data_IF_951542807392
#
_entry.id   IF_951542807392
#
_cell.length_a   1.000
_cell.length_b   1.000
_cell.length_c   1.000
_cell.angle_alpha   90.00
_cell.angle_beta   90.00
_cell.angle_gamma   90.00
#
_symmetry.space_group_name_H-M   'P 1'
#
loop_
_entity.id
_entity.type
_entity.pdbx_description
1 polymer ?
#
# COMPACT_ATOMS: atom_id res chain seq x y z
N UNK A 1 -11.63 24.07 -3.45
CA UNK A 1 -10.79 23.68 -4.28
C UNK A 1 -10.48 25.17 -4.51
N UNK A 2 -8.69 25.19 -5.00
CA UNK A 2 -8.30 26.51 -5.28
C UNK A 2 -8.51 26.40 -6.85
N UNK A 3 -9.15 27.17 -7.36
CA UNK A 3 -8.99 27.43 -9.08
C UNK A 3 -7.97 27.67 -9.67
N UNK A 4 -7.69 26.90 -10.72
CA UNK A 4 -6.89 27.07 -11.44
C UNK A 4 -5.46 28.90 -11.32
N UNK A 5 -4.62 29.02 -11.85
CA UNK A 5 -3.27 27.85 -11.29
C UNK A 5 -3.05 26.90 -10.31
N UNK A 6 -3.91 27.32 -9.22
CA UNK A 6 -2.43 27.17 -7.88
C UNK A 6 -3.58 25.21 -7.39
N UNK A 7 -3.96 24.27 -7.84
CA UNK A 7 -4.66 23.64 -7.89
C UNK A 7 -3.63 22.26 -7.14
N UNK A 8 -2.33 23.02 -7.35
CA UNK A 8 -1.15 22.25 -7.04
C UNK A 8 -0.90 22.15 -5.31
N UNK A 9 -1.09 23.40 -5.17
CA UNK A 9 -1.23 24.31 -3.57
C UNK A 9 -1.73 23.37 -2.31
N UNK A 10 -3.18 22.86 -2.95
CA UNK A 10 -4.37 22.40 -2.08
C UNK A 10 -3.53 20.97 -1.72
N UNK A 11 -2.73 20.33 -2.03
CA UNK A 11 -2.06 19.45 -1.49
C UNK A 11 -0.85 19.12 -0.60
N UNK A 12 -0.01 20.44 -1.11
CA UNK A 12 0.83 21.06 0.00
C UNK A 12 -0.01 21.54 1.17
N UNK A 13 -0.97 22.17 1.35
CA UNK A 13 -1.86 22.85 2.15
C UNK A 13 -2.45 21.52 3.19
N UNK A 14 -3.15 20.73 1.98
CA UNK A 14 -3.70 19.17 3.55
C UNK A 14 -2.16 18.62 3.83
N UNK A 15 -1.15 18.55 3.25
CA UNK A 15 0.03 17.91 3.94
C UNK A 15 0.05 18.55 5.76
N UNK A 16 0.31 20.53 5.43
CA UNK A 16 0.69 21.01 6.34
C UNK A 16 -0.87 21.06 7.69
N UNK A 17 -1.93 20.65 6.86
CA UNK A 17 -2.57 20.40 8.02
C UNK A 17 -3.09 19.36 8.79
N UNK A 18 -2.35 17.99 7.67
CA UNK A 18 -2.49 16.69 8.47
C UNK A 18 -0.91 16.76 9.98
N UNK A 19 -0.31 17.38 9.20
CA UNK A 19 1.26 17.69 10.31
C UNK A 19 0.74 18.71 11.47
N UNK A 20 -0.11 20.04 11.75
CA UNK A 20 -0.44 20.59 12.39
C UNK A 20 -1.40 19.83 13.41
N UNK A 21 -2.28 19.04 12.59
CA UNK A 21 -3.30 18.39 13.53
C UNK A 21 -3.01 17.48 14.10
N UNK A 22 -2.32 16.43 13.60
CA UNK A 22 -1.62 15.28 14.74
C UNK A 22 -0.16 16.04 15.32
N UNK A 23 0.25 16.96 15.26
CA UNK A 23 1.31 17.54 16.05
C UNK A 23 0.31 18.32 17.36
N UNK A 24 -1.11 18.70 17.32
CA UNK A 24 -1.78 19.32 18.10
C UNK A 24 -2.53 18.04 18.91
N UNK A 25 -2.67 16.93 18.29
CA UNK A 25 -3.59 15.43 19.06
C UNK A 25 -2.78 14.87 19.21
N UNK A 26 -1.56 15.03 19.35
CA UNK A 26 -0.04 13.82 19.54
C UNK A 26 -0.77 12.36 18.54
N UNK A 27 -1.32 12.00 18.27
CA UNK A 27 -2.21 10.70 17.86
C UNK A 27 -2.41 11.14 16.23
N UNK A 28 -1.95 9.77 15.59
CA UNK A 28 -2.06 10.34 13.82
C UNK A 28 -3.11 8.72 13.63
N UNK A 29 -3.12 8.19 14.67
CA UNK A 29 -4.36 7.23 14.68
C UNK A 29 -5.99 7.54 14.52
N UNK A 30 -5.93 8.63 15.86
CA UNK A 30 -7.22 9.44 16.11
C UNK A 30 -7.45 10.34 14.77
N UNK A 31 -6.62 10.78 14.27
CA UNK A 31 -6.84 11.29 12.47
C UNK A 31 -7.15 10.60 11.97
N UNK A 32 -6.47 9.29 11.62
CA UNK A 32 -6.97 8.43 10.71
C UNK A 32 -8.18 8.17 10.73
N UNK A 33 -8.72 7.61 11.78
CA UNK A 33 -10.05 7.15 12.29
C UNK A 33 -11.01 8.13 11.97
N UNK A 34 -10.56 9.64 12.02
CA UNK A 34 -11.68 10.42 11.64
C UNK A 34 -11.47 10.79 10.37
N UNK A 35 -10.95 10.82 9.82
CA UNK A 35 -10.80 11.21 8.49
C UNK A 35 -11.36 9.90 7.03
N UNK A 36 -11.19 8.54 7.88
CA UNK A 36 -11.30 7.16 6.99
C UNK A 36 -12.82 6.83 6.99
N UNK A 37 -13.95 7.58 8.07
CA UNK A 37 -15.35 7.69 8.01
C UNK A 37 -15.86 8.59 6.74
N UNK A 38 -14.93 10.03 6.85
CA UNK A 38 -15.25 10.73 5.99
C UNK A 38 -14.60 10.13 4.45
N UNK A 39 -14.14 9.52 4.37
CA UNK A 39 -13.86 8.99 2.83
C UNK A 39 -15.00 8.35 2.25
N UNK A 40 -15.22 6.72 3.54
CA UNK A 40 -16.26 5.96 3.27
C UNK A 40 -17.72 7.13 3.19
N UNK A 41 -17.93 7.63 3.45
CA UNK A 41 -19.20 8.92 3.35
C UNK A 41 -19.18 10.10 1.97
N UNK A 42 -18.17 9.41 1.20
CA UNK A 42 -17.39 10.00 -0.16
C UNK A 42 -17.14 11.92 0.04
N UNK A 43 -17.43 12.78 1.54
CA UNK A 43 -17.03 13.52 1.64
C UNK A 43 -15.60 14.10 1.58
N UNK A 44 -14.88 13.14 1.06
CA UNK A 44 -13.12 13.32 1.34
C UNK A 44 -12.92 12.30 0.13
N UNK A 45 -11.96 12.76 -0.96
CA UNK A 45 -11.74 11.87 -1.66
C UNK A 45 -10.28 11.07 -1.33
N UNK A 46 -10.17 9.84 -1.93
CA UNK A 46 -8.50 9.32 -1.62
C UNK A 46 -7.07 10.11 -1.71
N UNK A 47 -7.39 10.79 -2.85
CA UNK A 47 -6.34 12.05 -3.89
C UNK A 47 -6.45 13.02 -2.71
N UNK A 48 -7.36 13.51 -2.02
CA UNK A 48 -7.37 14.21 -1.29
C UNK A 48 -7.08 13.95 0.32
N UNK A 49 -7.23 13.03 0.61
CA UNK A 49 -6.77 11.91 1.79
C UNK A 49 -5.41 11.77 1.89
N UNK A 50 -5.05 11.46 0.87
CA UNK A 50 -3.18 10.78 0.35
C UNK A 50 -2.78 12.11 1.73
N UNK A 51 -2.66 13.70 0.50
CA UNK A 51 -2.05 14.18 1.53
C UNK A 51 -1.79 14.40 2.98
N UNK A 52 -3.07 14.56 3.22
CA UNK A 52 -3.67 14.76 4.55
C UNK A 52 -2.82 13.34 5.83
N UNK A 53 -2.64 12.08 5.32
CA UNK A 53 -1.89 11.20 6.34
C UNK A 53 -0.61 11.05 5.90
N UNK A 54 -0.01 11.88 4.43
CA UNK A 54 1.35 12.08 4.40
C UNK A 54 1.74 12.83 5.35
N UNK A 55 1.06 14.59 5.38
CA UNK A 55 1.05 15.14 6.55
C UNK A 55 0.89 14.73 7.97
N UNK A 56 0.29 14.04 8.41
CA UNK A 56 -0.09 13.16 9.75
C UNK A 56 1.05 12.73 10.07
N UNK A 57 1.79 11.98 9.02
CA UNK A 57 3.28 11.24 9.54
C UNK A 57 4.37 12.25 9.86
N UNK A 58 4.42 13.27 9.07
CA UNK A 58 4.99 14.26 9.61
C UNK A 58 4.87 14.91 10.78
N UNK A 59 3.52 14.80 11.25
CA UNK A 59 3.07 15.61 12.45
C UNK A 59 3.60 14.41 13.59
N UNK A 60 3.45 13.02 13.59
CA UNK A 60 3.75 11.93 14.76
C UNK A 60 5.44 12.62 14.95
N UNK A 61 6.34 12.69 14.29
CA UNK A 61 7.74 13.03 14.40
C UNK A 61 8.16 14.41 15.30
N UNK A 62 7.39 14.81 15.70
CA UNK A 62 7.69 16.01 16.43
C UNK A 62 6.91 15.60 17.82
N UNK A 63 6.45 14.44 17.98
CA UNK A 63 6.41 13.62 19.59
C UNK A 63 7.89 13.01 19.55
N UNK A 64 8.37 12.57 18.99
CA UNK A 64 10.15 12.16 18.99
C UNK A 64 10.81 13.23 19.23
N UNK A 65 10.77 14.17 18.68
CA UNK A 65 11.35 15.74 19.00
C UNK A 65 11.43 16.22 19.92
N UNK A 66 10.11 16.20 20.54
CA UNK A 66 9.82 16.90 22.02
C UNK A 66 10.10 15.14 23.21
N UNK A 67 9.99 14.32 22.92
CA UNK A 67 10.61 13.16 23.94
C UNK A 67 11.99 13.54 23.78
N UNK A 68 12.86 13.65 22.78
CA UNK A 68 14.21 13.65 22.47
C UNK A 68 14.75 15.23 23.35
N UNK A 69 13.87 15.89 23.73
CA UNK A 69 14.07 17.36 24.45
C UNK A 69 14.42 17.40 25.24
N UNK A 70 13.58 16.25 26.16
CA UNK A 70 12.87 15.91 27.34
C UNK A 70 13.93 15.21 28.14
N UNK A 71 14.50 14.34 27.47
CA UNK A 71 15.87 12.98 27.39
C UNK A 71 17.10 14.10 28.43
N UNK A 72 17.45 13.50 29.73
CA UNK A 72 18.31 14.01 30.07
C UNK A 72 19.76 14.20 29.58
N UNK A 73 20.73 15.20 30.12
CA UNK A 73 21.93 15.46 29.12
C UNK A 73 22.89 14.29 28.71
N UNK A 74 23.41 13.29 29.51
CA UNK A 74 23.57 12.02 28.83
C UNK A 74 23.28 11.49 27.43
N UNK A 75 21.95 11.36 27.71
CA UNK A 75 21.34 10.37 26.56
C UNK A 75 20.97 11.67 25.11
N UNK A 76 21.00 12.75 25.43
CA UNK A 76 20.21 14.23 24.73
C UNK A 76 20.38 14.01 23.09
N UNK A 77 22.01 13.67 22.91
CA UNK A 77 22.80 13.42 21.76
C UNK A 77 22.02 12.75 20.76
N UNK A 78 22.12 11.08 21.37
CA UNK A 78 21.48 9.84 20.83
C UNK A 78 19.74 9.94 20.25
N UNK A 79 19.34 10.56 21.48
CA UNK A 79 17.57 10.67 21.76
C UNK A 79 17.17 11.41 19.88
N UNK A 80 18.00 12.94 20.06
CA UNK A 80 18.05 14.06 19.22
C UNK A 80 18.33 13.45 18.17
N UNK A 81 19.06 12.32 17.45
CA UNK A 81 19.68 12.02 16.70
C UNK A 81 18.88 11.30 16.19
N UNK A 82 18.03 10.12 16.73
CA UNK A 82 16.60 9.26 16.44
C UNK A 82 15.75 9.86 15.85
N UNK A 83 15.41 11.04 16.74
CA UNK A 83 14.25 11.96 16.09
C UNK A 83 14.68 12.58 15.14
N UNK A 84 15.63 13.20 14.70
CA UNK A 84 16.00 13.76 13.37
C UNK A 84 15.88 12.52 12.11
N UNK A 85 16.35 11.16 12.41
CA UNK A 85 16.34 10.35 11.65
C UNK A 85 15.02 9.98 11.64
N UNK A 86 13.84 10.10 12.23
CA UNK A 86 12.63 9.58 11.84
C UNK A 86 11.96 10.87 11.45
N UNK A 87 12.16 12.26 11.50
CA UNK A 87 11.90 13.75 10.80
C UNK A 87 12.41 13.16 9.25
N UNK A 88 13.60 12.84 9.48
CA UNK A 88 14.40 12.71 7.27
C UNK A 88 13.48 11.83 7.16
N UNK A 89 13.50 10.09 7.13
CA UNK A 89 12.60 9.42 6.95
C UNK A 89 11.69 9.65 7.05
N UNK A 90 10.23 9.86 7.29
CA UNK A 90 9.09 10.80 6.95
C UNK A 90 9.39 11.50 5.55
N UNK A 91 10.10 12.91 5.84
CA UNK A 91 9.87 13.82 5.05
C UNK A 91 10.73 13.25 3.91
N UNK A 92 11.72 12.54 3.39
CA UNK A 92 12.58 12.15 2.16
C UNK A 92 11.32 10.93 1.48
N UNK A 93 10.60 10.83 2.56
CA UNK A 93 9.30 9.59 1.96
C UNK A 93 8.58 10.98 1.21
N UNK A 94 8.03 11.76 1.47
CA UNK A 94 7.00 12.94 1.02
C UNK A 94 7.47 12.98 -0.40
N UNK A 95 8.90 13.71 -0.04
CA UNK A 95 9.65 14.12 -1.55
C UNK A 95 9.65 13.00 -2.73
N UNK A 96 10.06 11.96 -2.23
CA UNK A 96 9.96 10.94 -2.86
C UNK A 96 9.00 10.53 -3.39
N UNK A 97 7.79 10.04 -2.61
CA UNK A 97 6.31 9.51 -3.30
C UNK A 97 5.23 10.71 -3.50
N UNK A 98 5.19 11.81 -3.04
CA UNK A 98 4.40 12.90 -3.31
C UNK A 98 4.83 13.88 -4.40
N UNK A 99 5.98 14.09 -4.01
CA UNK A 99 6.49 15.39 -4.93
C UNK A 99 6.81 14.63 -6.71
N UNK A 100 7.27 13.53 -6.69
CA UNK A 100 7.69 13.08 -7.65
C UNK A 100 6.06 12.81 -8.42
N UNK A 101 5.98 13.45 -9.51
CA UNK A 101 4.36 12.54 -9.96
C UNK A 101 4.17 11.16 -10.37
N UNK A 102 5.55 10.97 -11.25
CA UNK A 102 5.58 9.37 -11.37
C UNK A 102 5.47 8.55 -10.66
N UNK A 103 5.82 8.88 -9.26
CA UNK A 103 6.07 7.79 -8.07
C UNK A 103 5.07 7.81 -6.98
N UNK A 104 3.62 8.55 -7.27
CA UNK A 104 2.56 8.42 -6.97
C UNK A 104 2.02 6.80 -7.06
N UNK A 105 2.18 5.83 -7.08
CA UNK A 105 1.84 4.66 -6.89
C UNK A 105 1.22 4.39 -6.27
N UNK A 106 1.12 4.92 -4.95
CA UNK A 106 0.62 4.39 -3.55
C UNK A 106 -1.34 4.85 -3.57
N UNK A 107 -1.58 5.71 -4.73
CA UNK A 107 -2.95 5.85 -5.07
C UNK A 107 -3.63 5.01 -5.52
N UNK A 108 -2.98 4.89 -6.77
CA UNK A 108 -3.82 3.61 -7.58
C UNK A 108 -3.80 2.26 -6.84
N UNK A 109 -3.15 1.74 -6.28
CA UNK A 109 -2.52 0.36 -5.31
C UNK A 109 -3.56 0.43 -4.35
N UNK A 110 -3.76 1.56 -4.02
CA UNK A 110 -4.88 1.91 -2.70
C UNK A 110 -6.04 1.53 -3.12
N UNK A 111 -6.49 2.19 -4.22
CA UNK A 111 -7.91 1.97 -4.69
C UNK A 111 -8.06 0.56 -5.51
N UNK A 112 -7.40 -0.01 -6.48
CA UNK A 112 -7.14 -1.66 -6.64
C UNK A 112 -7.19 -2.37 -5.30
N UNK A 113 -6.93 -2.11 -4.10
CA UNK A 113 -6.86 -2.71 -3.22
C UNK A 113 -8.37 -2.72 -2.64
N UNK A 114 -8.45 -1.90 -2.42
CA UNK A 114 -9.92 -1.12 -1.88
C UNK A 114 -11.20 -1.92 -2.52
N UNK A 115 -10.75 -1.49 -4.11
CA UNK A 115 -12.33 -2.57 -5.33
C UNK A 115 -11.85 -4.08 -4.93
N UNK A 116 -10.46 -4.30 -4.70
CA UNK A 116 -10.48 -5.96 -4.22
C UNK A 116 -11.54 -6.65 -3.21
N UNK A 117 -11.27 -5.76 -1.66
CA UNK A 117 -11.67 -6.04 -0.86
C UNK A 117 -12.74 -5.52 -0.69
N UNK A 118 -13.59 -4.96 -1.45
CA UNK A 118 -15.21 -4.59 -1.72
C UNK A 118 -15.78 -6.00 -2.35
N UNK A 119 -14.93 -6.63 -3.41
CA UNK A 119 -15.31 -7.76 -3.98
C UNK A 119 -15.34 -9.20 -3.19
N UNK A 120 -13.93 -8.97 -2.55
CA UNK A 120 -13.69 -10.39 -1.61
C UNK A 120 -13.89 -9.99 -0.36
N UNK A 121 -14.31 -10.17 0.78
CA UNK A 121 -14.73 -9.50 2.01
C UNK A 121 -13.33 -10.41 2.80
N UNK A 122 -13.34 -11.45 2.32
CA UNK A 122 -12.36 -12.44 3.18
C UNK A 122 -11.12 -11.58 3.20
N UNK A 123 -10.64 -11.27 2.05
CA UNK A 123 -8.96 -10.76 1.77
C UNK A 123 -8.89 -9.69 2.70
N UNK A 124 -9.72 -8.79 3.23
CA UNK A 124 -9.27 -7.81 3.99
C UNK A 124 -8.65 -8.95 5.54
N UNK A 125 -9.52 -9.66 5.79
CA UNK A 125 -9.47 -10.47 7.18
C UNK A 125 -7.44 -11.17 6.86
N UNK A 126 -7.52 -11.70 5.63
CA UNK A 126 -6.25 -12.37 5.23
C UNK A 126 -5.34 -11.29 5.37
N UNK A 127 -5.89 -10.25 4.80
CA UNK A 127 -4.23 -9.33 4.62
C UNK A 127 -3.86 -8.49 6.00
N UNK A 128 -4.85 -8.55 6.94
CA UNK A 128 -5.15 -7.93 8.66
C UNK A 128 -3.91 -9.44 9.21
N UNK A 129 -3.93 -10.66 8.82
CA UNK A 129 -3.09 -11.69 9.49
C UNK A 129 -2.01 -11.63 9.00
N UNK A 130 -1.56 -11.65 7.69
CA UNK A 130 -0.51 -11.50 6.72
C UNK A 130 0.21 -10.91 7.54
N UNK A 131 -0.54 -9.12 6.95
CA UNK A 131 0.65 -8.24 7.30
C UNK A 131 1.01 -7.71 8.65
N UNK A 132 -0.34 -8.17 9.40
CA UNK A 132 0.22 -7.71 10.78
C UNK A 132 0.76 -8.85 11.63
N UNK A 133 0.37 -9.81 11.56
CA UNK A 133 0.76 -11.02 12.23
C UNK A 133 2.04 -12.33 11.75
N UNK A 134 1.32 -12.38 10.48
CA UNK A 134 2.13 -13.80 10.09
C UNK A 134 3.98 -13.54 9.12
N UNK A 135 3.63 -12.48 8.60
CA UNK A 135 4.81 -11.68 7.74
C UNK A 135 6.00 -11.27 8.73
N UNK A 136 5.26 -10.56 9.81
CA UNK A 136 6.44 -9.70 11.19
C UNK A 136 6.83 -11.46 11.74
N UNK A 137 5.89 -11.83 12.29
CA UNK A 137 6.63 -13.14 12.73
C UNK A 137 7.32 -13.81 11.80
N UNK A 138 7.27 -14.00 10.85
CA UNK A 138 8.24 -15.04 9.87
C UNK A 138 9.51 -14.38 9.65
N UNK A 139 9.10 -12.76 9.68
CA UNK A 139 10.60 -11.82 9.34
C UNK A 139 11.23 -11.77 10.65
N UNK A 140 11.29 -12.03 11.46
CA UNK A 140 11.50 -12.03 13.33
C UNK A 140 12.06 -13.39 13.43
N UNK A 141 11.22 -14.40 12.73
CA UNK A 141 11.70 -15.85 12.81
C UNK A 141 12.60 -16.23 12.13
N UNK A 142 13.08 -15.35 11.15
CA UNK A 142 14.03 -15.31 10.18
C UNK A 142 15.13 -14.86 10.34
N UNK A 143 14.80 -13.67 11.05
CA UNK A 143 16.25 -12.91 11.37
C UNK A 143 17.07 -14.20 12.91
N UNK A 144 16.08 -14.76 13.62
CA UNK A 144 16.94 -15.30 14.41
C UNK A 144 17.54 -16.67 14.20
N UNK A 145 17.22 -16.85 12.84
CA UNK A 145 17.75 -18.26 12.00
C UNK A 145 19.41 -18.05 11.72
N UNK A 146 19.57 -16.90 11.66
CA UNK A 146 21.06 -16.45 11.79
C UNK A 146 21.20 -16.61 9.88
N UNK A 147 22.51 -15.56 9.50
CA UNK A 147 22.77 -14.74 8.25
C UNK A 147 22.35 -15.68 7.04
N UNK A 148 22.74 -17.13 7.53
CA UNK A 148 22.73 -18.02 6.00
C UNK A 148 21.40 -18.70 5.94
N UNK A 149 20.68 -18.75 6.77
CA UNK A 149 19.26 -19.30 6.60
C UNK A 149 18.36 -18.02 6.09
N UNK A 150 18.57 -16.72 6.24
CA UNK A 150 18.24 -15.58 6.25
C UNK A 150 18.45 -15.32 4.67
N UNK A 151 19.84 -15.31 4.47
CA UNK A 151 20.12 -15.31 2.98
C UNK A 151 19.56 -16.47 1.93
N UNK A 152 19.47 -17.75 2.41
CA UNK A 152 19.00 -19.20 1.95
C UNK A 152 17.34 -18.71 1.96
N UNK A 153 17.00 -18.25 2.44
CA UNK A 153 15.33 -18.26 2.16
C UNK A 153 14.77 -16.90 2.12
N UNK A 154 14.93 -15.76 2.57
CA UNK A 154 14.99 -14.66 2.01
C UNK A 154 14.99 -14.22 0.66
N UNK A 155 16.63 -14.31 0.29
CA UNK A 155 17.19 -13.68 -0.60
C UNK A 155 16.14 -14.59 -1.77
N UNK A 156 15.98 -15.79 -2.11
CA UNK A 156 15.04 -16.29 -3.17
C UNK A 156 13.56 -15.84 -3.27
N UNK A 157 13.22 -15.43 -2.11
CA UNK A 157 11.45 -15.02 -2.04
C UNK A 157 11.67 -14.00 -2.61
N UNK A 158 12.81 -12.95 -1.95
CA UNK A 158 12.51 -11.43 -2.53
C UNK A 158 12.88 -11.49 -4.27
N UNK A 159 13.77 -12.12 -4.78
CA UNK A 159 14.17 -12.56 -6.20
C UNK A 159 12.68 -13.02 -6.27
N UNK A 160 11.50 -14.02 -5.60
CA UNK A 160 10.44 -14.15 -7.25
C UNK A 160 9.93 -12.81 -7.03
N UNK A 161 9.28 -12.39 -5.76
CA UNK A 161 8.70 -11.34 -5.65
C UNK A 161 9.30 -9.95 -6.64
N UNK A 162 10.47 -9.90 -6.95
CA UNK A 162 11.14 -8.90 -7.81
C UNK A 162 10.34 -9.01 -9.18
N UNK A 163 11.16 -10.31 -9.37
CA UNK A 163 10.55 -11.31 -10.97
C UNK A 163 8.84 -11.04 -11.01
N UNK A 164 8.67 -11.14 -10.33
CA UNK A 164 6.96 -10.74 -10.72
C UNK A 164 6.36 -9.83 -10.57
N UNK A 165 6.87 -9.08 -9.93
CA UNK A 165 6.60 -7.41 -9.79
C UNK A 165 7.17 -6.73 -11.14
N UNK A 166 8.32 -7.55 -11.78
CA UNK A 166 8.70 -7.00 -13.24
C UNK A 166 8.20 -7.47 -14.11
N UNK A 167 7.55 -8.43 -14.04
CA UNK A 167 7.33 -8.93 -14.95
C UNK A 167 5.64 -7.99 -15.14
N UNK A 168 5.04 -8.12 -14.38
CA UNK A 168 3.78 -7.27 -14.19
C UNK A 168 3.99 -5.99 -14.66
N UNK A 169 5.15 -5.67 -14.17
CA UNK A 169 5.83 -3.95 -14.94
C UNK A 169 5.22 -3.67 -16.38
N UNK A 170 6.65 -4.85 -17.00
CA UNK A 170 6.66 -5.50 -18.35
C UNK A 170 5.58 -5.88 -19.24
N UNK A 171 4.28 -6.50 -18.67
CA UNK A 171 3.44 -6.83 -18.98
C UNK A 171 2.42 -5.23 -19.15
N UNK A 172 2.73 -4.40 -18.21
CA UNK A 172 1.20 -3.38 -18.65
C UNK A 172 2.27 -2.26 -18.97
N UNK A 173 3.73 -2.15 -19.25
CA UNK A 173 4.07 -1.51 -20.38
C UNK A 173 5.08 -1.78 -21.47
N UNK A 174 5.00 -3.17 -21.95
CA UNK A 174 5.82 -3.47 -23.05
C UNK A 174 6.18 -5.01 -23.15
N UNK A 175 4.64 -5.23 -23.50
CA UNK A 175 4.40 -6.68 -23.46
C UNK A 175 5.28 -7.71 -24.11
N UNK A 176 5.90 -7.10 -25.45
CA UNK A 176 6.64 -7.50 -26.71
C UNK A 176 7.85 -7.95 -25.69
N UNK A 177 8.41 -7.72 -25.14
CA UNK A 177 9.73 -8.03 -24.24
C UNK A 177 9.79 -8.80 -23.47
N UNK A 178 8.46 -9.28 -23.00
CA UNK A 178 8.07 -10.80 -21.99
C UNK A 178 8.16 -11.74 -23.57
N UNK A 179 8.98 -12.93 -22.92
CA UNK A 179 8.34 -14.49 -23.65
C UNK A 179 7.17 -14.74 -23.68
N UNK A 180 6.52 -15.37 -24.54
CA UNK A 180 4.78 -15.65 -25.07
C UNK A 180 4.06 -16.04 -23.57
N UNK A 181 5.03 -16.98 -22.91
CA UNK A 181 4.25 -17.32 -21.82
C UNK A 181 4.49 -16.77 -20.25
N UNK A 182 4.94 -15.60 -20.62
CA UNK A 182 5.29 -14.37 -19.41
C UNK A 182 4.22 -13.40 -20.04
N UNK A 183 3.84 -13.24 -21.28
CA UNK A 183 2.37 -12.14 -21.58
C UNK A 183 1.50 -12.51 -20.86
N UNK A 184 1.07 -13.68 -20.62
CA UNK A 184 0.22 -13.81 -19.66
C UNK A 184 0.08 -14.98 -18.83
N UNK A 185 -0.41 -14.76 -17.54
CA UNK A 185 -0.68 -15.79 -16.37
C UNK A 185 -1.80 -17.08 -16.99
N UNK A 186 -1.96 -16.85 -17.93
CA UNK A 186 -3.08 -17.80 -18.07
C UNK A 186 -3.05 -19.72 -18.52
N UNK A 187 -1.36 -19.60 -18.05
CA UNK A 187 -0.95 -20.89 -17.97
C UNK A 187 -0.73 -21.27 -17.15
N UNK A 188 -1.32 -20.36 -15.44
CA UNK A 188 -0.90 -20.96 -14.15
C UNK A 188 -2.67 -21.41 -13.92
N UNK A 189 -2.43 -22.78 -13.11
CA UNK A 189 -3.53 -22.71 -12.48
C UNK A 189 -4.34 -21.77 -12.13
N UNK A 190 -5.75 -22.30 -12.27
CA UNK A 190 -6.87 -20.91 -11.74
C UNK A 190 -6.63 -20.65 -10.97
N UNK A 191 -6.45 -21.32 -9.51
CA UNK A 191 -6.30 -20.55 -8.10
C UNK A 191 -5.05 -20.17 -7.98
N UNK A 192 -4.30 -19.59 -8.73
CA UNK A 192 -2.99 -19.00 -8.48
C UNK A 192 -2.77 -17.92 -9.70
N UNK A 193 -4.10 -17.43 -9.95
CA UNK A 193 -4.06 -16.33 -10.93
C UNK A 193 -5.77 -15.39 -10.48
N UNK A 194 -6.29 -16.29 -10.27
CA UNK A 194 -7.66 -15.74 -9.76
C UNK A 194 -7.99 -16.31 -8.11
N UNK A 195 -8.73 -15.11 -8.01
CA UNK A 195 -9.65 -15.61 -6.27
C UNK A 195 -10.82 -16.09 -6.51
N UNK A 196 -11.30 -16.30 -7.46
CA UNK A 196 -13.15 -16.89 -7.88
C UNK A 196 -12.81 -18.27 -6.95
N UNK A 197 -11.87 -19.13 -7.28
CA UNK A 197 -12.12 -20.50 -6.68
C UNK A 197 -12.14 -20.80 -5.06
N UNK A 198 -11.10 -19.49 -4.68
CA UNK A 198 -11.13 -19.67 -3.06
C UNK A 198 -12.40 -18.53 -2.57
N UNK A 199 -12.56 -17.77 -2.93
CA UNK A 199 -13.91 -17.17 -2.69
C UNK A 199 -15.16 -18.13 -2.83
N UNK A 200 -15.37 -19.17 -3.56
CA UNK A 200 -16.36 -20.35 -3.45
C UNK A 200 -16.20 -21.01 -2.26
N UNK A 201 -14.76 -21.07 -2.25
CA UNK A 201 -14.66 -22.40 -0.77
C UNK A 201 -15.21 -21.81 0.20
N UNK A 202 -14.53 -20.48 0.45
CA UNK A 202 -15.10 -19.47 1.24
C UNK A 202 -16.24 -19.63 2.24
N UNK A 203 -17.36 -19.05 1.03
CA UNK A 203 -18.71 -18.82 1.31
C UNK A 203 -19.65 -20.16 1.75
N UNK A 204 -18.80 -21.10 1.20
CA UNK A 204 -19.59 -22.39 1.38
C UNK A 204 -18.95 -23.00 2.68
N UNK A 205 -17.81 -22.16 3.44
CA UNK A 205 -17.68 -22.96 4.89
C UNK A 205 -18.08 -21.73 5.80
N UNK A 206 -18.74 -20.41 5.19
CA UNK A 206 -19.32 -19.57 6.19
C UNK A 206 -20.61 -19.16 4.90
N UNK A 207 -21.59 -19.97 5.38
CA UNK A 207 -22.83 -19.57 4.88
C UNK A 207 -23.87 -18.30 5.78
N UNK A 208 -23.19 -16.94 5.65
CA UNK A 208 -23.85 -15.99 6.06
C UNK A 208 -24.65 -15.29 4.83
N UNK A 209 -25.79 -15.26 4.78
CA UNK A 209 -27.31 -15.19 3.89
C UNK A 209 -26.45 -13.41 3.76
N UNK A 210 -25.82 -12.82 4.67
CA UNK A 210 -26.20 -11.05 5.00
C UNK A 210 -25.21 -10.80 4.04
N UNK A 211 -24.27 -11.47 3.14
CA UNK A 211 -23.34 -10.92 2.30
C UNK A 211 -23.70 -11.75 0.74
N UNK A 212 -24.92 -11.77 0.28
CA UNK A 212 -25.11 -11.07 -0.77
C UNK A 212 -24.25 -10.68 -2.17
N UNK A 213 -23.39 -10.97 -3.03
CA UNK A 213 -22.77 -10.07 -3.67
C UNK A 213 -23.28 -8.58 -4.20
N UNK A 214 -22.96 -7.57 -4.37
CA UNK A 214 -23.71 -6.55 -5.18
C UNK A 214 -23.50 -6.83 -6.51
N UNK A 215 -24.46 -7.13 -7.82
CA UNK A 215 -24.70 -7.64 -8.84
C UNK A 215 -23.61 -6.74 -9.78
N UNK A 216 -22.41 -8.27 -10.50
CA UNK A 216 -21.24 -7.94 -11.12
C UNK A 216 -21.32 -6.58 -11.65
N UNK A 217 -20.50 -5.89 -11.44
CA UNK A 217 -19.89 -4.52 -11.71
C UNK A 217 -18.72 -5.20 -12.86
N UNK A 218 -19.00 -4.95 -14.31
CA UNK A 218 -17.90 -5.59 -15.15
C UNK A 218 -16.46 -5.64 -14.71
N UNK A 219 -15.77 -7.32 -14.92
CA UNK A 219 -15.12 -7.20 -14.18
C UNK A 219 -13.67 -6.94 -15.50
N UNK A 220 -13.03 -5.54 -14.44
CA UNK A 220 -12.00 -4.75 -15.30
C UNK A 220 -11.24 -5.49 -16.01
N UNK A 221 -10.69 -5.66 -17.05
CA UNK A 221 -10.04 -6.31 -17.80
C UNK A 221 -8.37 -6.34 -17.11
N UNK A 222 -7.87 -7.55 -16.46
CA UNK A 222 -6.71 -7.43 -16.22
C UNK A 222 -5.76 -7.06 -17.15
N UNK A 223 -3.90 -6.41 -16.89
CA UNK A 223 -3.12 -5.96 -17.80
C UNK A 223 -3.21 -7.15 -18.78
N UNK A 224 -3.31 -8.20 -18.67
CA UNK A 224 -3.13 -9.51 -19.75
C UNK A 224 -4.01 -9.79 -20.37
N UNK A 225 -5.46 -9.02 -20.04
CA UNK A 225 -6.63 -9.11 -21.29
C UNK A 225 -6.43 -7.78 -22.45
N UNK A 226 -5.65 -7.26 -22.22
CA UNK A 226 -5.18 -6.18 -23.41
C UNK A 226 -5.46 -6.77 -24.25
N UNK A 227 -6.50 -5.96 -25.46
CA UNK A 227 -6.40 -6.86 -26.68
C UNK A 227 -5.26 -6.26 -27.30
N UNK A 228 -3.71 -5.56 -26.99
CA UNK A 228 -2.44 -5.57 -27.36
C UNK A 228 -1.93 -7.32 -27.29
N UNK A 229 -1.99 -7.48 -26.53
CA UNK A 229 -0.91 -8.44 -25.23
C UNK A 229 -2.01 -10.25 -25.88
N UNK A 230 -3.32 -10.00 -26.43
CA UNK A 230 -4.33 -10.79 -26.71
C UNK A 230 -3.60 -11.67 -28.23
N UNK A 231 -3.72 -9.50 -28.63
CA UNK A 231 -3.41 -9.88 -30.31
C UNK A 231 -2.14 -10.47 -30.45
N UNK A 232 -0.79 -10.28 -29.42
CA UNK A 232 0.33 -10.92 -29.63
C UNK A 232 0.99 -12.17 -29.48
N UNK A 233 -0.70 -13.17 -28.64
CA UNK A 233 -0.33 -14.39 -28.72
C UNK A 233 -0.91 -14.70 -29.90
N UNK A 234 -2.03 -14.35 -30.85
CA UNK A 234 -2.19 -14.61 -32.18
C UNK A 234 -1.10 -14.92 -32.92
N UNK A 235 0.25 -14.19 -33.14
CA UNK A 235 1.10 -13.97 -33.91
C UNK A 235 2.19 -14.60 -33.45
#
# INVERSE_FOLDING_TARGET
DFPFPFGWLSGYLAILVGAGLTFVVQSSSVFTAAVVPLMGVGVISMERAYPLFLGSNIGTTTTALLAALATPSNMLLSAVQVALIHFLFNLAGILLWYVVPALRLPIPVAKRFGDLTARYRWVAIAYLLLSFLLLPLAAFGLSLAGSTVLAAVGGPVAGLLLLVVLVNVLQCHRPTWLPRCLRSWAWLPHWLHSLEPWDGLVTHCCPCQACSAPHATTKKAHCYENPEVLASQHL
#
